data_IF_599548292526
#
_entry.id   IF_599548292526
#
_cell.length_a   1.000
_cell.length_b   1.000
_cell.length_c   1.000
_cell.angle_alpha   90.00
_cell.angle_beta   90.00
_cell.angle_gamma   90.00
#
_symmetry.space_group_name_H-M   'P 1'
#
loop_
_entity.id
_entity.type
_entity.pdbx_description
1 polymer ?
#
# COMPACT_ATOMS: atom_id res chain seq x y z
N UNK A 1 -0.91 -13.14 -12.23
CA UNK A 1 -0.85 -12.19 -10.39
C UNK A 1 -0.44 -11.13 -11.16
N UNK A 2 -0.67 -9.19 -11.24
CA UNK A 2 -0.25 -8.26 -11.45
C UNK A 2 0.38 -8.78 -13.15
N UNK A 3 -0.10 -9.56 -13.94
CA UNK A 3 0.04 -9.07 -15.16
C UNK A 3 0.45 -8.33 -16.07
N UNK A 4 -1.58 -6.87 -15.87
CA UNK A 4 -1.20 -6.05 -16.60
C UNK A 4 -0.47 -4.74 -16.18
N UNK A 5 0.19 -5.12 -15.26
CA UNK A 5 0.97 -4.18 -14.13
C UNK A 5 2.83 -4.57 -15.00
N UNK A 6 2.41 -5.88 -15.52
CA UNK A 6 4.45 -6.18 -15.98
C UNK A 6 4.22 -5.97 -17.42
N UNK A 7 2.96 -5.77 -18.17
CA UNK A 7 3.28 -5.58 -19.76
C UNK A 7 3.05 -4.03 -19.26
N UNK A 8 2.70 -3.29 -18.36
CA UNK A 8 3.23 -1.57 -18.42
C UNK A 8 4.38 -1.16 -17.88
N UNK A 9 5.36 -2.31 -17.79
CA UNK A 9 6.32 -2.32 -17.72
C UNK A 9 7.13 -1.95 -16.18
N UNK A 10 5.79 -2.26 -14.96
CA UNK A 10 6.07 -2.67 -13.49
C UNK A 10 6.91 -3.64 -13.61
N UNK A 11 8.15 -3.61 -12.60
CA UNK A 11 8.91 -4.71 -11.84
C UNK A 11 7.87 -5.16 -10.84
N UNK A 12 7.83 -6.47 -10.92
CA UNK A 12 7.33 -7.34 -9.53
C UNK A 12 8.38 -8.42 -9.02
N UNK A 13 8.52 -8.42 -7.50
CA UNK A 13 9.17 -9.41 -6.86
C UNK A 13 8.29 -10.17 -5.76
N UNK A 14 8.06 -11.35 -5.92
CA UNK A 14 7.65 -11.91 -4.51
C UNK A 14 8.58 -12.19 -3.48
N UNK A 15 8.33 -11.98 -2.11
CA UNK A 15 9.13 -12.33 -1.38
C UNK A 15 8.37 -13.31 -0.23
N UNK A 16 9.46 -14.68 -0.07
CA UNK A 16 8.53 -15.83 0.96
C UNK A 16 7.52 -16.47 0.26
N UNK A 17 6.10 -16.44 1.16
CA UNK A 17 4.87 -17.23 0.37
C UNK A 17 4.36 -15.78 0.15
N UNK A 18 4.30 -14.73 -0.05
CA UNK A 18 3.15 -13.80 -0.65
C UNK A 18 2.50 -13.93 -1.71
N UNK A 19 2.88 -14.86 -2.81
CA UNK A 19 2.22 -15.42 -4.15
C UNK A 19 0.91 -16.57 -3.52
N UNK A 20 1.01 -17.12 -2.99
CA UNK A 20 0.44 -17.88 -2.37
C UNK A 20 -0.62 -17.46 -1.50
N UNK A 21 -0.08 -16.37 -0.32
CA UNK A 21 -1.18 -15.76 0.79
C UNK A 21 -2.25 -14.84 -0.43
N UNK A 22 -1.28 -13.98 -0.99
CA UNK A 22 -2.19 -13.10 -1.77
C UNK A 22 -2.86 -13.93 -3.27
N UNK A 23 -2.50 -14.80 -3.51
CA UNK A 23 -3.55 -15.47 -4.85
C UNK A 23 -4.93 -16.14 -4.19
N UNK A 24 -5.05 -16.87 -2.66
CA UNK A 24 -5.43 -17.76 -2.14
C UNK A 24 -6.36 -16.91 -0.70
N UNK A 25 -5.84 -16.05 0.24
CA UNK A 25 -6.56 -15.86 1.09
C UNK A 25 -6.70 -14.04 0.72
N UNK A 26 -6.71 -13.35 -0.40
CA UNK A 26 -6.43 -11.78 -0.76
C UNK A 26 -6.30 -11.28 -2.19
N UNK A 27 -7.56 -12.53 -3.00
CA UNK A 27 -7.42 -11.89 -4.13
C UNK A 27 -7.82 -10.46 -4.51
N UNK A 28 -8.82 -10.63 -3.76
CA UNK A 28 -9.87 -8.98 -4.14
C UNK A 28 -8.54 -7.54 -3.67
N UNK A 29 -8.02 -8.26 -2.89
CA UNK A 29 -6.45 -6.93 -3.04
C UNK A 29 -5.71 -6.58 -4.09
N UNK A 30 -5.67 -7.94 -4.60
CA UNK A 30 -4.39 -8.27 -6.31
C UNK A 30 -5.23 -6.95 -7.18
N UNK A 31 -6.97 -7.40 -7.44
CA UNK A 31 -7.40 -6.46 -8.47
C UNK A 31 -7.63 -5.17 -8.19
N UNK A 32 -7.73 -4.49 -6.66
CA UNK A 32 -7.63 -3.20 -5.94
C UNK A 32 -6.44 -2.48 -6.62
N UNK A 33 -5.45 -3.45 -6.04
CA UNK A 33 -3.89 -2.74 -6.63
C UNK A 33 -3.46 -2.93 -7.90
N UNK A 34 -3.82 -3.82 -8.57
CA UNK A 34 -3.88 -4.07 -9.82
C UNK A 34 -4.34 -2.68 -10.72
N UNK A 35 -5.81 -2.18 -10.61
CA UNK A 35 -6.36 -1.46 -10.49
C UNK A 35 -6.01 0.56 -10.11
N UNK A 36 -5.43 0.39 -9.00
CA UNK A 36 -5.03 1.64 -8.29
C UNK A 36 -3.92 1.78 -9.04
N UNK A 37 -2.67 1.19 -9.78
CA UNK A 37 -1.74 0.94 -9.91
C UNK A 37 -1.39 1.14 -11.36
N UNK A 38 -2.48 0.46 -12.02
CA UNK A 38 -2.97 0.54 -13.68
C UNK A 38 -3.36 1.35 -14.22
N UNK A 39 -4.14 2.50 -13.30
CA UNK A 39 -4.42 4.21 -13.80
C UNK A 39 -3.49 5.22 -13.29
N UNK A 40 -2.34 5.03 -12.42
CA UNK A 40 -0.97 5.78 -12.20
C UNK A 40 -0.73 6.38 -13.59
N UNK A 41 -0.65 7.85 -13.76
CA UNK A 41 0.08 8.16 -14.78
C UNK A 41 0.78 9.61 -14.26
N UNK A 42 2.32 9.54 -14.73
CA UNK A 42 2.88 10.39 -14.39
C UNK A 42 3.43 11.59 -15.56
N UNK A 43 2.31 12.88 -15.32
CA UNK A 43 2.75 13.58 -16.54
C UNK A 43 3.91 14.11 -16.55
N UNK A 44 4.98 14.55 -17.55
CA UNK A 44 6.09 14.97 -18.26
C UNK A 44 5.95 16.24 -17.39
N UNK A 45 5.26 17.20 -17.20
CA UNK A 45 5.37 18.68 -16.62
C UNK A 45 5.40 18.18 -15.14
N UNK A 46 4.55 17.07 -14.46
CA UNK A 46 5.24 16.95 -12.81
C UNK A 46 6.37 16.47 -12.37
N UNK A 47 7.07 15.63 -13.44
CA UNK A 47 8.59 15.13 -13.95
C UNK A 47 9.40 15.96 -13.85
N UNK A 48 8.92 17.49 -14.81
CA UNK A 48 9.76 18.77 -14.94
C UNK A 48 9.70 20.16 -13.81
N UNK A 49 8.66 19.91 -12.74
CA UNK A 49 8.36 20.72 -11.57
C UNK A 49 9.30 20.33 -10.71
N UNK A 50 9.92 20.93 -9.58
CA UNK A 50 10.40 20.43 -8.78
C UNK A 50 9.87 19.70 -7.77
N UNK A 51 9.43 18.75 -7.41
CA UNK A 51 8.88 18.32 -6.70
C UNK A 51 8.67 18.34 -5.18
N UNK A 52 8.02 18.15 -4.04
CA UNK A 52 7.83 18.15 -2.96
C UNK A 52 7.36 17.30 -2.69
N UNK A 53 7.07 16.52 -0.73
CA UNK A 53 6.54 15.28 -0.70
C UNK A 53 5.22 14.72 -1.03
N UNK A 54 4.69 16.19 -1.14
CA UNK A 54 2.77 15.89 -2.03
C UNK A 54 2.51 16.42 -3.29
N UNK A 55 3.28 16.10 -3.94
CA UNK A 55 3.14 15.91 -5.60
C UNK A 55 1.91 15.81 -6.04
N UNK A 56 0.74 15.99 -7.04
CA UNK A 56 -0.06 15.72 -7.45
C UNK A 56 -0.02 14.01 -7.51
N UNK A 57 0.88 13.56 -7.73
CA UNK A 57 0.98 12.37 -8.64
C UNK A 57 0.92 11.26 -7.14
N UNK A 58 1.31 11.88 -6.51
CA UNK A 58 1.43 11.08 -4.77
C UNK A 58 0.28 11.32 -4.37
N UNK A 59 -0.85 12.11 -4.49
CA UNK A 59 -2.37 12.52 -3.70
C UNK A 59 -3.30 11.82 -4.42
N UNK A 60 -2.63 11.99 -5.94
CA UNK A 60 -3.53 10.98 -6.75
C UNK A 60 -4.11 9.57 -6.50
N UNK A 61 -2.60 9.16 -6.10
CA UNK A 61 -2.53 7.38 -5.86
C UNK A 61 -3.28 7.33 -4.19
N UNK A 62 -2.60 8.07 -3.45
CA UNK A 62 -3.15 7.89 -2.24
C UNK A 62 -4.83 8.18 -2.08
N UNK A 63 -5.50 9.04 -3.01
CA UNK A 63 -7.10 8.84 -3.02
C UNK A 63 -7.56 8.09 -3.51
N UNK A 64 -7.00 7.16 -4.85
CA UNK A 64 -7.48 6.16 -5.41
C UNK A 64 -7.06 5.02 -4.50
N UNK A 65 -6.71 4.53 -3.57
CA UNK A 65 -6.35 3.72 -2.60
C UNK A 65 -7.08 3.60 -1.80
N UNK A 66 -7.54 4.61 -1.10
CA UNK A 66 -8.69 5.49 -0.16
C UNK A 66 -10.13 4.89 -0.66
N UNK A 67 -9.93 5.30 -1.54
CA UNK A 67 -11.60 4.91 -2.70
C UNK A 67 -11.37 3.65 -2.32
N UNK A 68 -10.99 3.00 -2.25
CA UNK A 68 -10.69 1.19 -2.31
C UNK A 68 -10.59 1.03 -1.11
N UNK A 69 -10.59 1.88 0.00
CA UNK A 69 -10.77 1.53 1.39
C UNK A 69 -9.28 1.40 1.81
N UNK A 70 -8.11 1.48 0.96
CA UNK A 70 -6.90 1.73 1.88
C UNK A 70 -6.34 2.80 2.53
N UNK A 71 -6.36 2.47 3.71
CA UNK A 71 -6.53 3.51 4.67
C UNK A 71 -5.10 3.77 5.64
N UNK A 72 -4.76 5.01 5.91
CA UNK A 72 -3.61 5.14 6.77
C UNK A 72 -4.15 4.76 8.14
N UNK A 73 -3.16 4.10 8.70
CA UNK A 73 -3.22 3.57 10.23
C UNK A 73 -1.79 3.77 11.07
N UNK A 74 -1.99 4.61 11.89
CA UNK A 74 -1.20 4.09 13.04
C UNK A 74 -0.73 3.11 13.73
N UNK A 75 -0.22 2.16 13.90
CA UNK A 75 -0.18 0.89 14.55
C UNK A 75 1.07 1.44 16.40
N UNK A 76 -0.07 1.22 17.32
CA UNK A 76 0.70 1.38 18.57
C UNK A 76 1.24 0.15 19.28
N UNK A 77 2.70 0.34 19.52
CA UNK A 77 2.72 -0.97 19.74
C UNK A 77 3.36 -0.93 21.57
N UNK A 78 2.58 -1.40 22.49
CA UNK A 78 2.53 -1.59 24.15
C UNK A 78 3.17 -2.61 24.29
N UNK A 79 4.15 -2.36 24.89
CA UNK A 79 5.00 -3.55 25.77
C UNK A 79 5.00 -3.01 27.29
N UNK A 80 4.34 -4.07 28.02
CA UNK A 80 4.28 -4.69 29.41
C UNK A 80 5.03 -5.71 29.55
N UNK A 81 6.08 -5.29 30.64
CA UNK A 81 6.82 -6.59 31.74
C UNK A 81 6.74 -6.83 33.08
N UNK A 82 6.01 -7.69 32.86
CA UNK A 82 5.88 -8.05 34.87
C UNK A 82 4.47 -7.35 35.76
N UNK A 83 3.57 -6.49 34.82
CA UNK A 83 2.30 -5.60 34.56
C UNK A 83 2.69 -4.71 34.39
N UNK A 84 4.27 -4.44 34.30
CA UNK A 84 4.97 -2.39 34.49
C UNK A 84 5.19 -2.36 32.59
N UNK A 85 4.47 -1.02 32.43
CA UNK A 85 4.64 -0.72 31.08
C UNK A 85 5.70 0.20 31.01
N UNK A 86 6.28 -0.05 29.64
CA UNK A 86 6.88 -0.08 29.15
C UNK A 86 6.88 1.35 27.87
N UNK A 87 7.92 2.05 27.27
CA UNK A 87 8.19 2.86 26.77
C UNK A 87 7.40 2.10 25.26
N UNK A 88 6.24 2.91 24.64
CA UNK A 88 5.52 2.38 23.32
C UNK A 88 6.44 3.37 22.04
N UNK A 89 6.53 2.48 21.31
CA UNK A 89 6.37 2.83 19.87
C UNK A 89 5.11 2.85 18.53
N UNK A 90 5.09 3.58 18.05
CA UNK A 90 4.42 3.70 17.12
C UNK A 90 5.07 3.66 15.40
N UNK A 91 3.84 2.97 15.04
CA UNK A 91 4.31 3.30 13.74
C UNK A 91 3.36 3.75 12.34
N UNK A 92 3.24 4.38 11.35
CA UNK A 92 2.21 4.61 10.82
C UNK A 92 2.82 3.79 9.40
N UNK A 93 1.83 3.21 8.56
CA UNK A 93 1.34 2.70 7.24
C UNK A 93 0.66 3.25 6.91
N UNK A 94 1.24 3.74 5.47
CA UNK A 94 0.09 5.06 4.24
C UNK A 94 -1.31 3.86 4.05
N UNK A 95 -1.16 2.79 3.74
CA UNK A 95 -2.17 1.95 3.09
C UNK A 95 -2.18 0.64 3.91
N UNK A 96 -3.26 0.75 4.64
CA UNK A 96 -3.93 -0.69 5.24
C UNK A 96 -5.05 -1.02 4.94
N UNK A 97 -5.47 -2.32 4.30
CA UNK A 97 -6.51 -3.10 3.91
C UNK A 97 -6.89 -3.70 5.48
N UNK A 98 -8.11 -4.42 5.70
CA UNK A 98 -8.72 -5.50 6.15
C UNK A 98 -9.75 -6.01 5.72
N UNK A 99 -8.92 -7.15 5.06
CA UNK A 99 -10.66 -8.00 4.42
C UNK A 99 -11.38 -9.26 5.64
N UNK A 100 -12.15 -9.96 5.07
CA UNK A 100 -13.04 -10.74 6.38
C UNK A 100 -11.92 -11.73 6.51
N UNK A 101 -11.29 -12.38 5.76
CA UNK A 101 -10.06 -13.58 6.31
C UNK A 101 -8.90 -13.12 6.79
N UNK A 102 -8.44 -11.81 7.28
CA UNK A 102 -7.60 -11.19 7.88
C UNK A 102 -7.21 -9.82 7.25
#
# INVERSE_FOLDING_TARGET
MFEDLAERGFQIEFHSHATAILSVDFPDAIGELEAALGALSIPIEEIIGSGGGETKGTQRLRRALAELGWHKVNFTIDKSINGVRRESISHEVDHVRTFPDG
#
